data_IF_076614864314
#
_entry.id   IF_076614864314
#
_cell.length_a   1.000
_cell.length_b   1.000
_cell.length_c   1.000
_cell.angle_alpha   90.00
_cell.angle_beta   90.00
_cell.angle_gamma   90.00
#
_symmetry.space_group_name_H-M   'P 1'
#
loop_
_entity.id
_entity.type
_entity.pdbx_description
1 polymer ?
#
# COMPACT_ATOMS: atom_id res chain seq x y z
N UNK A 1 -18.37 -11.92 -2.44
CA UNK A 1 -18.03 -10.70 -2.57
C UNK A 1 -16.60 -10.68 -1.84
N UNK A 2 -15.95 -9.90 -2.52
CA UNK A 2 -14.06 -10.16 -2.11
C UNK A 2 -14.15 -9.38 -1.13
N UNK A 3 -13.60 -9.07 0.21
CA UNK A 3 -13.50 -7.93 0.70
C UNK A 3 -11.91 -7.32 0.16
N UNK A 4 -12.04 -6.13 -0.06
CA UNK A 4 -10.54 -4.79 -0.42
C UNK A 4 -10.28 -4.61 0.59
N UNK A 5 -8.82 -4.42 1.21
CA UNK A 5 -8.34 -4.24 2.10
C UNK A 5 -6.99 -3.04 1.72
N UNK A 6 -7.41 -1.54 2.06
CA UNK A 6 -6.72 -0.36 1.92
C UNK A 6 -6.45 0.02 3.07
N UNK A 7 -5.05 0.03 2.68
CA UNK A 7 -3.82 0.69 3.65
C UNK A 7 -3.95 2.08 2.95
N UNK A 8 -3.71 3.18 3.94
CA UNK A 8 -3.66 4.51 3.72
C UNK A 8 -2.82 5.37 4.62
N UNK A 9 -1.74 5.80 4.03
CA UNK A 9 -1.26 7.09 4.32
C UNK A 9 -1.37 8.52 3.63
N UNK A 10 -1.32 9.35 5.13
CA UNK A 10 -1.56 10.55 5.16
C UNK A 10 -0.64 11.43 6.25
N UNK A 11 -0.57 12.96 4.99
CA UNK A 11 0.39 13.71 5.17
C UNK A 11 -0.26 15.69 4.89
N UNK A 12 -0.26 16.01 5.94
CA UNK A 12 -1.24 17.27 5.93
C UNK A 12 -2.75 16.90 5.31
N UNK A 13 -3.31 16.09 6.31
CA UNK A 13 -4.55 15.53 5.61
C UNK A 13 -4.95 14.90 4.23
N UNK A 14 -3.76 15.13 3.70
CA UNK A 14 -4.14 14.39 2.21
C UNK A 14 -3.30 13.03 2.19
N UNK A 15 -3.59 12.22 1.70
CA UNK A 15 -3.08 11.02 1.20
C UNK A 15 -2.60 11.03 0.09
N UNK A 16 -1.11 10.13 0.42
CA UNK A 16 0.13 10.88 -0.10
C UNK A 16 0.57 9.19 -1.06
N UNK A 17 0.13 7.93 -0.18
CA UNK A 17 0.40 6.31 -0.38
C UNK A 17 -0.96 6.10 0.01
N UNK A 18 -1.14 4.09 -0.74
CA UNK A 18 -1.71 3.42 -0.43
C UNK A 18 -1.02 1.95 -0.79
N UNK A 19 -1.01 1.10 0.07
CA UNK A 19 -1.34 -0.63 -0.50
C UNK A 19 -3.11 -1.03 -0.91
N UNK A 20 -3.06 -1.15 -1.74
CA UNK A 20 -4.10 -2.07 -2.74
C UNK A 20 -4.17 -3.30 -2.47
N UNK A 21 -5.08 -4.43 -1.85
CA UNK A 21 -5.19 -5.82 -1.90
C UNK A 21 -5.26 -6.24 -2.96
N UNK A 22 -6.02 -5.72 -3.80
CA UNK A 22 -6.44 -5.66 -5.82
C UNK A 22 -5.62 -5.93 -6.33
N UNK A 23 -4.03 -5.13 -5.78
CA UNK A 23 -3.08 -5.09 -7.05
C UNK A 23 -2.11 -5.54 -6.03
N UNK A 24 -1.95 -5.27 -4.67
CA UNK A 24 -0.96 -6.28 -3.85
C UNK A 24 0.50 -5.50 -4.01
N UNK A 25 0.74 -4.14 -4.16
CA UNK A 25 1.18 -3.30 -4.37
C UNK A 25 1.27 -2.06 -3.75
N UNK A 26 1.94 -1.25 -3.12
CA UNK A 26 1.88 0.60 -2.84
C UNK A 26 1.79 1.40 -4.11
N UNK A 27 0.87 2.69 -4.18
CA UNK A 27 1.03 3.18 -5.28
C UNK A 27 1.24 4.28 -4.38
N UNK A 28 1.85 5.73 -4.79
CA UNK A 28 2.19 6.72 -5.07
C UNK A 28 0.50 7.52 -5.08
N UNK A 29 -0.49 8.44 -4.31
CA UNK A 29 -1.20 9.07 -4.86
C UNK A 29 -0.71 10.34 -5.26
N UNK A 30 0.44 10.99 -4.56
CA UNK A 30 0.75 12.17 -4.97
C UNK A 30 2.03 12.31 -5.07
N UNK A 31 2.74 12.95 -5.40
CA UNK A 31 4.34 13.12 -6.29
C UNK A 31 5.43 12.45 -4.73
N UNK A 32 4.54 13.22 -3.42
CA UNK A 32 5.16 12.94 -2.43
C UNK A 32 5.28 11.84 -1.99
N UNK A 33 4.61 10.76 -2.11
CA UNK A 33 4.49 9.47 -2.19
C UNK A 33 5.22 8.57 -3.03
N UNK A 34 6.03 8.80 -3.97
CA UNK A 34 6.72 8.06 -4.95
C UNK A 34 7.91 7.62 -4.28
N UNK A 35 8.62 8.30 -3.95
CA UNK A 35 9.65 7.69 -2.80
C UNK A 35 9.35 6.29 -1.75
N UNK A 36 8.14 6.50 -0.99
CA UNK A 36 7.21 5.23 0.00
C UNK A 36 7.01 4.45 -1.29
N UNK A 37 6.46 4.56 -2.31
CA UNK A 37 6.00 3.41 -3.40
C UNK A 37 6.92 2.58 -3.60
N UNK A 38 8.22 3.55 -4.41
CA UNK A 38 9.46 2.79 -4.91
C UNK A 38 10.22 1.78 -3.86
N UNK A 39 10.20 2.70 -2.51
CA UNK A 39 10.85 1.83 -1.62
C UNK A 39 10.18 0.53 -0.87
N UNK A 40 8.72 0.49 -0.47
CA UNK A 40 8.52 -0.37 -0.50
C UNK A 40 7.88 -1.39 -0.72
N UNK A 41 7.82 -1.40 -2.23
CA UNK A 41 7.86 -2.04 -3.76
C UNK A 41 9.22 -2.99 -3.47
N UNK A 42 10.13 -2.15 -3.62
CA UNK A 42 11.29 -3.14 -2.96
C UNK A 42 11.68 -3.96 -2.34
N UNK A 43 10.63 -3.78 -1.20
CA UNK A 43 11.48 -4.56 -0.02
C UNK A 43 10.36 -5.97 -0.41
N UNK A 44 10.73 -7.23 -0.48
CA UNK A 44 9.67 -8.26 -1.28
C UNK A 44 9.18 -8.43 0.51
N UNK A 45 9.73 -9.03 1.36
CA UNK A 45 9.48 -9.40 2.56
C UNK A 45 8.42 -8.69 2.94
N UNK A 46 8.60 -7.52 2.97
CA UNK A 46 7.18 -6.43 3.46
C UNK A 46 5.86 -6.82 2.75
N UNK A 47 6.06 -6.46 1.35
CA UNK A 47 5.16 -6.35 0.52
C UNK A 47 4.45 -8.10 0.88
N UNK A 48 5.38 -9.03 0.59
CA UNK A 48 4.26 -10.39 1.13
C UNK A 48 3.78 -10.48 2.09
N UNK A 49 4.37 -9.77 3.16
CA UNK A 49 3.41 -9.80 4.60
C UNK A 49 2.52 -8.74 4.39
N UNK A 50 2.25 -7.85 3.54
CA UNK A 50 0.95 -6.98 3.30
C UNK A 50 0.24 -7.75 2.77
N UNK A 51 0.73 -8.63 1.50
CA UNK A 51 -0.15 -8.93 0.36
C UNK A 51 -1.05 -10.43 1.35
N UNK A 52 -0.32 -11.01 2.22
CA UNK A 52 -0.89 -11.89 3.08
C UNK A 52 -2.25 -11.29 4.48
N UNK A 53 -1.78 -10.50 4.93
CA UNK A 53 -2.71 -9.64 5.74
C UNK A 53 -4.14 -9.64 4.91
N UNK A 54 -4.52 -9.81 4.19
CA UNK A 54 -5.96 -9.45 3.28
C UNK A 54 -6.24 -10.65 3.54
N UNK A 55 -6.01 -11.79 3.98
CA UNK A 55 -6.35 -13.47 4.09
C UNK A 55 -7.08 -13.43 5.49
N UNK A 56 -6.60 -11.94 6.82
CA UNK A 56 -7.03 -12.15 7.97
C UNK A 56 -8.18 -11.32 8.45
N UNK A 57 -8.93 -10.65 7.50
CA UNK A 57 -9.89 -9.59 7.46
C UNK A 57 -10.99 -9.99 6.55
#
# INVERSE_FOLDING_TARGET
>A
QRVRYLQRYFYNRQEYVRFDSDVGEFRAVTELGRPDDEYWNSQKDFLEHKRSQVDAY
#
